data_IF_106378030898
#
_entry.id   IF_106378030898
#
_cell.length_a   1.000
_cell.length_b   1.000
_cell.length_c   1.000
_cell.angle_alpha   90.00
_cell.angle_beta   90.00
_cell.angle_gamma   90.00
#
_symmetry.space_group_name_H-M   'P 1'
#
loop_
_entity.id
_entity.type
_entity.pdbx_description
1 polymer ?
#
# COMPACT_ATOMS: atom_id res chain seq x y z
N UNK A 1 -14.06 -5.34 2.75
CA UNK A 1 -13.04 -5.41 1.84
C UNK A 1 -12.95 -5.41 0.48
N UNK A 2 -14.00 -6.15 -0.47
CA UNK A 2 -13.93 -6.66 -1.69
C UNK A 2 -15.20 -5.36 -2.35
N UNK A 3 -15.33 -4.63 -1.40
CA UNK A 3 -16.12 -3.62 -2.32
C UNK A 3 -15.39 -1.86 -1.85
N UNK A 4 -14.41 -1.81 -0.71
CA UNK A 4 -13.84 -0.56 -1.05
C UNK A 4 -12.29 -0.88 -2.08
N UNK A 5 -11.83 -2.12 -1.95
CA UNK A 5 -11.14 -2.94 -3.35
C UNK A 5 -11.92 -2.60 -4.94
N UNK A 6 -12.60 -2.62 -5.16
CA UNK A 6 -13.44 -2.00 -6.16
C UNK A 6 -13.69 -0.41 -6.46
N UNK A 7 -14.20 0.13 -5.18
CA UNK A 7 -13.96 1.64 -4.95
C UNK A 7 -12.67 2.25 -5.74
N UNK A 8 -11.42 1.78 -4.85
CA UNK A 8 -10.23 2.25 -5.09
C UNK A 8 -10.27 2.06 -6.82
N UNK A 9 -10.07 0.99 -7.37
CA UNK A 9 -9.72 0.83 -8.95
C UNK A 9 -10.70 2.10 -9.67
N UNK A 10 -12.11 2.15 -9.24
CA UNK A 10 -12.81 2.81 -10.01
C UNK A 10 -12.28 4.23 -9.77
N UNK A 11 -11.77 4.51 -9.05
CA UNK A 11 -11.13 6.14 -8.41
C UNK A 11 -10.54 6.29 -9.34
N UNK A 12 -9.19 5.34 -9.70
CA UNK A 12 -8.14 5.59 -10.15
C UNK A 12 -8.08 5.06 -11.76
N UNK A 13 -9.18 4.55 -11.93
CA UNK A 13 -9.75 4.56 -13.30
C UNK A 13 -10.21 6.02 -13.96
N UNK A 14 -10.91 6.45 -13.21
CA UNK A 14 -11.54 7.69 -13.60
C UNK A 14 -10.90 9.01 -13.32
N UNK A 15 -10.10 9.11 -12.59
CA UNK A 15 -9.04 10.59 -12.05
C UNK A 15 -7.62 10.16 -12.43
N UNK A 16 -6.87 9.25 -13.16
CA UNK A 16 -5.61 9.19 -13.07
C UNK A 16 -5.18 8.51 -14.97
N UNK A 17 -4.37 9.99 -15.68
CA UNK A 17 -4.77 9.56 -16.65
C UNK A 17 -3.35 8.95 -16.92
N UNK A 18 -2.48 8.33 -16.28
CA UNK A 18 -1.34 7.45 -16.30
C UNK A 18 -1.93 5.85 -16.01
N UNK A 19 -3.24 5.84 -15.98
CA UNK A 19 -3.73 4.28 -15.49
C UNK A 19 -3.18 3.03 -16.65
N UNK A 20 -3.14 2.29 -16.46
CA UNK A 20 -2.46 0.91 -17.19
C UNK A 20 -3.44 0.13 -17.20
N UNK A 21 -3.51 -0.49 -16.35
CA UNK A 21 -3.61 -1.89 -15.88
C UNK A 21 -3.86 -2.13 -14.58
N UNK A 22 -4.91 -3.45 -14.38
CA UNK A 22 -5.35 -3.91 -12.83
C UNK A 22 -5.60 -5.21 -12.60
N UNK A 23 -4.61 -5.65 -11.93
CA UNK A 23 -4.49 -6.95 -11.20
C UNK A 23 -5.89 -7.18 -9.84
N UNK A 24 -7.23 -7.47 -9.80
CA UNK A 24 -7.60 -7.78 -8.72
C UNK A 24 -6.74 -8.90 -7.89
N UNK A 25 -6.66 -9.03 -6.89
CA UNK A 25 -5.80 -10.00 -5.95
C UNK A 25 -5.23 -10.47 -6.33
N UNK A 26 -4.13 -10.04 -6.68
CA UNK A 26 -2.10 -9.97 -7.13
C UNK A 26 -2.00 -11.34 -6.45
N UNK A 27 -1.69 -12.66 -6.52
CA UNK A 27 -0.56 -13.14 -5.63
C UNK A 27 0.57 -13.09 -5.62
N UNK A 28 1.28 -12.73 -4.14
CA UNK A 28 2.82 -12.12 -3.56
C UNK A 28 3.02 -13.83 -2.75
N UNK A 29 4.62 -13.28 -3.39
CA UNK A 29 5.23 -15.20 -3.07
C UNK A 29 6.33 -14.06 -1.72
N UNK A 30 6.30 -14.77 -0.70
CA UNK A 30 6.90 -14.62 0.46
C UNK A 30 8.17 -15.39 0.63
N UNK A 31 9.55 -14.95 -0.11
CA UNK A 31 10.39 -16.09 -0.64
C UNK A 31 10.91 -16.97 0.70
N UNK A 32 11.31 -15.87 1.44
CA UNK A 32 11.64 -16.90 2.84
C UNK A 32 11.02 -17.77 3.67
N UNK A 33 9.49 -17.07 3.60
CA UNK A 33 8.50 -17.69 4.82
C UNK A 33 7.93 -19.38 3.58
N UNK A 34 8.24 -18.91 2.11
CA UNK A 34 7.64 -19.92 1.44
C UNK A 34 6.56 -20.22 1.09
N UNK A 35 5.98 -18.89 1.18
CA UNK A 35 4.00 -18.59 1.19
C UNK A 35 3.54 -17.70 0.60
N UNK A 36 2.38 -18.06 -0.12
CA UNK A 36 2.16 -16.98 -1.26
C UNK A 36 0.81 -16.66 -0.86
N UNK A 37 0.42 -15.30 -0.65
CA UNK A 37 -0.43 -14.92 -0.40
C UNK A 37 -1.70 -13.88 -1.48
N UNK A 38 -2.59 -13.39 -1.13
CA UNK A 38 -3.48 -12.14 -1.96
C UNK A 38 -3.20 -11.30 -1.31
N UNK A 39 -2.85 -10.14 -2.29
CA UNK A 39 -3.50 -8.68 -1.27
C UNK A 39 -5.03 -8.30 -1.49
N UNK A 40 -5.31 -8.00 -0.54
CA UNK A 40 -7.09 -7.58 -0.48
C UNK A 40 -7.38 -6.21 -1.36
N UNK A 41 -6.77 -5.10 -1.99
CA UNK A 41 -6.95 -3.98 -2.84
C UNK A 41 -6.48 -4.13 -3.78
N UNK A 42 -6.31 -5.74 -4.45
CA UNK A 42 -5.78 -5.72 -6.16
C UNK A 42 -4.09 -5.16 -5.93
N UNK A 43 -3.58 -4.60 -7.67
CA UNK A 43 -2.59 -3.98 -7.66
C UNK A 43 -3.22 -3.30 -9.16
N UNK A 44 -2.31 -1.96 -8.93
CA UNK A 44 -2.57 -1.33 -10.52
C UNK A 44 -1.04 -0.82 -11.20
N UNK A 45 -1.27 -0.64 -12.35
CA UNK A 45 0.21 -0.28 -13.02
C UNK A 45 -0.42 0.90 -13.58
N UNK A 46 0.93 2.19 -13.69
CA UNK A 46 0.91 2.78 -14.06
C UNK A 46 1.68 3.45 -15.25
N UNK A 47 1.52 3.75 -16.24
CA UNK A 47 2.55 4.41 -17.28
C UNK A 47 2.53 5.76 -17.68
N UNK A 48 3.18 6.46 -17.94
CA UNK A 48 3.12 7.90 -18.47
C UNK A 48 4.80 8.06 -19.48
N UNK A 49 5.03 7.74 -21.02
CA UNK A 49 6.19 7.63 -21.43
C UNK A 49 6.64 6.88 -20.68
N UNK A 50 7.73 6.41 -20.90
CA UNK A 50 8.87 5.75 -20.74
C UNK A 50 8.81 5.29 -19.13
N UNK A 51 8.11 5.88 -18.10
CA UNK A 51 7.99 5.42 -16.79
C UNK A 51 7.01 4.73 -16.00
N UNK A 52 6.79 3.52 -15.90
CA UNK A 52 6.04 2.78 -15.19
C UNK A 52 6.11 2.56 -13.44
N UNK A 53 5.28 2.19 -13.11
CA UNK A 53 4.86 2.32 -11.65
C UNK A 53 4.02 1.41 -11.01
N UNK A 54 4.38 0.51 -10.49
CA UNK A 54 2.89 -0.33 -9.57
C UNK A 54 2.43 -0.39 -8.35
N UNK A 55 1.43 -0.43 -7.78
CA UNK A 55 1.20 -0.05 -6.45
C UNK A 55 0.47 -1.30 -6.13
N UNK A 56 0.63 -1.71 -5.15
CA UNK A 56 -0.36 -3.10 -4.51
C UNK A 56 -1.09 -2.21 -2.91
N UNK A 57 -2.42 -2.42 -3.57
CA UNK A 57 -3.02 -2.36 -2.05
C UNK A 57 -3.76 -3.25 -1.71
N UNK A 58 -3.62 -2.57 0.30
CA UNK A 58 -3.87 -3.53 1.10
C UNK A 58 -5.12 -2.75 1.79
N UNK A 59 -6.37 -3.51 1.79
CA UNK A 59 -7.69 -2.99 2.21
C UNK A 59 -7.49 -3.61 3.90
N UNK A 60 -7.75 -2.82 4.89
CA UNK A 60 -7.82 -3.20 6.40
C UNK A 60 -8.68 -2.53 6.92
N UNK A 61 -9.77 -3.13 7.44
CA UNK A 61 -10.30 -3.07 8.21
C UNK A 61 -10.95 -4.09 9.87
N UNK A 62 -11.10 -2.93 10.85
CA UNK A 62 -11.76 -2.85 12.32
C UNK A 62 -12.71 -3.94 12.40
N UNK A 63 -12.06 -5.56 11.93
CA UNK A 63 -12.31 -7.10 12.43
C UNK A 63 -11.85 -7.08 13.70
N UNK A 64 -12.10 -8.51 13.96
CA UNK A 64 -12.02 -9.25 14.75
C UNK A 64 -10.68 -9.52 14.31
N UNK A 65 -10.02 -9.39 15.17
CA UNK A 65 -8.52 -9.71 15.63
C UNK A 65 -7.73 -9.01 14.17
N UNK A 66 -8.43 -7.89 13.96
CA UNK A 66 -7.37 -7.42 12.51
C UNK A 66 -5.92 -6.74 13.17
N UNK A 67 -5.38 -6.64 14.10
CA UNK A 67 -4.22 -6.39 14.24
C UNK A 67 -3.35 -7.45 13.81
N UNK A 68 -3.27 -8.48 14.23
CA UNK A 68 -2.99 -9.91 14.26
C UNK A 68 -2.90 -10.14 13.03
N UNK A 69 -3.88 -10.28 11.97
CA UNK A 69 -3.93 -10.32 10.69
C UNK A 69 -3.67 -9.19 9.95
N UNK A 70 -3.35 -8.01 10.18
CA UNK A 70 -2.11 -7.31 10.11
C UNK A 70 -0.95 -7.37 10.08
N UNK A 71 -0.58 -7.69 11.17
CA UNK A 71 1.05 -8.02 11.29
C UNK A 71 1.68 -9.24 11.00
N UNK A 72 0.90 -10.05 10.84
CA UNK A 72 0.86 -11.64 10.10
C UNK A 72 1.41 -11.09 8.55
N UNK A 73 0.24 -10.44 8.25
CA UNK A 73 0.40 -9.78 6.52
C UNK A 73 1.45 -8.23 6.16
N UNK A 74 2.00 -7.85 7.46
CA UNK A 74 3.09 -6.76 7.05
C UNK A 74 4.70 -7.84 6.88
N UNK A 75 4.42 -9.61 7.64
CA UNK A 75 5.75 -9.86 7.72
C UNK A 75 5.98 -10.71 6.44
N UNK A 76 4.37 -10.65 5.39
CA UNK A 76 4.55 -11.71 4.21
C UNK A 76 5.63 -10.81 3.21
N UNK A 77 5.22 -9.04 3.63
CA UNK A 77 5.40 -7.88 2.49
C UNK A 77 6.82 -7.69 3.33
N UNK A 78 6.83 -7.96 4.22
CA UNK A 78 8.71 -7.56 4.53
C UNK A 78 9.41 -8.36 4.08
N UNK A 79 9.44 -9.96 3.93
CA UNK A 79 10.03 -10.86 3.34
C UNK A 79 9.65 -10.66 1.92
N UNK A 80 8.88 -10.32 1.00
CA UNK A 80 8.27 -10.06 -0.23
C UNK A 80 9.44 -8.62 -1.07
N UNK A 81 9.28 -7.46 -0.22
CA UNK A 81 10.11 -6.68 -0.40
C UNK A 81 11.67 -6.49 -0.51
N UNK A 82 12.28 -6.94 1.02
CA UNK A 82 13.52 -7.07 1.07
C UNK A 82 14.19 -8.51 0.18
N UNK A 83 13.37 -9.04 -0.28
CA UNK A 83 13.98 -10.25 -0.99
C UNK A 83 13.66 -9.82 -2.11
N UNK A 84 13.48 -9.52 -2.60
CA UNK A 84 12.52 -8.87 -4.39
C UNK A 84 13.72 -8.99 -5.36
N UNK A 85 13.27 -9.19 -6.60
CA UNK A 85 13.98 -9.71 -7.43
C UNK A 85 13.14 -9.15 -8.45
N UNK A 86 13.18 -8.67 -10.04
CA UNK A 86 12.41 -8.15 -10.84
C UNK A 86 12.18 -9.65 -11.39
N UNK A 87 10.70 -9.59 -11.79
CA UNK A 87 9.78 -10.43 -12.07
C UNK A 87 8.58 -11.49 -11.14
N UNK A 88 9.33 -10.77 -9.80
CA UNK A 88 8.68 -11.62 -8.99
C UNK A 88 7.87 -11.24 -8.51
N UNK A 89 6.36 -12.15 -8.49
CA UNK A 89 5.28 -12.14 -8.22
C UNK A 89 4.46 -11.46 -9.87
N UNK A 90 5.01 -11.11 -10.79
CA UNK A 90 5.06 -10.65 -12.25
C UNK A 90 5.01 -9.11 -12.24
N UNK A 91 5.62 -8.41 -11.18
CA UNK A 91 6.21 -7.10 -10.78
C UNK A 91 7.75 -6.92 -11.30
N UNK A 92 7.51 -6.07 -12.66
CA UNK A 92 9.04 -5.74 -13.60
C UNK A 92 9.96 -5.06 -12.61
N UNK A 93 9.48 -4.13 -11.61
CA UNK A 93 9.95 -3.60 -10.50
C UNK A 93 9.34 -3.08 -9.22
N UNK A 94 10.22 -3.15 -8.11
CA UNK A 94 9.45 -2.76 -6.91
C UNK A 94 8.28 -2.05 -6.86
N UNK A 95 7.08 -2.98 -6.67
CA UNK A 95 5.60 -2.41 -6.33
C UNK A 95 5.78 -1.08 -4.90
N UNK A 96 4.91 -0.03 -5.08
CA UNK A 96 4.64 0.92 -3.98
C UNK A 96 3.59 0.03 -2.96
N UNK A 97 3.61 -0.07 -1.67
CA UNK A 97 2.17 -0.16 -1.11
C UNK A 97 1.63 0.52 -0.40
N UNK A 98 0.44 0.31 -0.60
CA UNK A 98 -0.56 1.64 -0.03
C UNK A 98 -2.07 0.86 0.99
N UNK A 99 -1.82 1.23 2.39
CA UNK A 99 -2.69 0.63 2.68
C UNK A 99 -4.09 1.31 3.19
N UNK A 100 -4.89 0.98 3.03
CA UNK A 100 -6.71 1.38 3.13
C UNK A 100 -6.89 1.14 3.99
N UNK A 101 -7.47 2.32 4.89
CA UNK A 101 -8.12 2.39 6.05
C UNK A 101 -9.57 2.95 6.44
N UNK A 102 -10.24 2.58 7.48
CA UNK A 102 -11.11 3.43 7.23
C UNK A 102 -11.70 4.75 7.26
N UNK A 103 -10.73 5.01 8.15
CA UNK A 103 -10.39 6.60 8.21
C UNK A 103 -9.13 7.34 9.24
N UNK A 104 -8.92 8.04 9.13
CA UNK A 104 -7.78 8.79 9.62
C UNK A 104 -7.26 8.07 11.28
N UNK A 105 -8.32 8.04 12.31
CA UNK A 105 -8.04 7.17 13.46
C UNK A 105 -7.17 6.01 13.10
N UNK A 106 -8.15 5.24 12.63
CA UNK A 106 -7.49 4.15 11.82
C UNK A 106 -6.31 3.86 11.36
N UNK A 107 -5.76 4.70 10.47
CA UNK A 107 -4.28 4.93 10.05
C UNK A 107 -3.29 5.21 10.87
N UNK A 108 -3.64 5.91 12.00
CA UNK A 108 -2.49 5.94 12.86
C UNK A 108 -2.65 4.94 14.38
N UNK A 109 -3.60 4.02 14.33
CA UNK A 109 -3.38 3.04 15.11
C UNK A 109 -2.96 1.58 13.89
N UNK A 110 -3.34 1.50 12.79
CA UNK A 110 -2.56 0.69 11.75
C UNK A 110 -0.90 0.73 11.45
N UNK A 111 -0.35 1.82 11.66
CA UNK A 111 0.95 2.62 11.42
C UNK A 111 1.50 2.12 13.44
N UNK A 112 0.58 2.70 14.15
CA UNK A 112 1.31 1.96 15.67
C UNK A 112 1.29 0.35 15.89
N UNK A 113 0.52 -0.05 15.16
CA UNK A 113 0.56 -1.45 15.19
C UNK A 113 2.13 -2.08 14.83
N UNK A 114 2.28 -1.39 13.63
CA UNK A 114 2.87 -1.84 12.20
C UNK A 114 4.70 -2.13 13.05
N UNK A 115 4.60 -0.17 14.11
CA UNK A 115 5.75 -0.29 14.52
C UNK A 115 6.09 -0.95 15.90
N UNK A 116 4.69 -1.23 16.31
CA UNK A 116 5.22 -1.54 17.90
C UNK A 116 5.09 -3.36 17.68
N UNK A 117 5.55 -3.66 16.29
CA UNK A 117 5.56 -5.03 16.49
C UNK A 117 7.24 -5.90 15.36
N UNK A 118 7.81 -4.36 15.32
CA UNK A 118 9.57 -4.47 14.63
C UNK A 118 9.03 -4.63 13.35
N UNK A 119 8.08 -4.40 12.36
CA UNK A 119 7.86 -4.57 10.81
C UNK A 119 8.39 -3.76 9.89
N UNK A 120 9.56 -3.92 9.11
CA UNK A 120 10.93 -3.03 8.86
C UNK A 120 10.38 -3.74 6.67
N UNK A 121 10.09 -2.77 6.47
CA UNK A 121 10.38 -2.96 5.01
C UNK A 121 11.38 -1.88 4.08
N UNK A 122 12.43 -2.10 3.84
CA UNK A 122 13.47 -1.07 3.96
C UNK A 122 13.79 -0.14 2.47
N UNK A 123 13.22 -1.09 1.82
CA UNK A 123 13.56 -0.85 0.28
C UNK A 123 12.06 0.20 -0.52
N UNK A 124 10.78 0.44 0.59
CA UNK A 124 10.15 1.28 0.25
C UNK A 124 9.58 1.73 1.06
N UNK A 125 8.62 3.20 1.03
CA UNK A 125 7.73 3.86 1.82
C UNK A 125 6.21 3.28 1.67
N UNK A 126 6.04 3.15 2.82
CA UNK A 126 4.42 2.93 3.00
C UNK A 126 3.81 3.64 2.83
N UNK A 127 2.05 4.02 1.95
CA UNK A 127 1.79 5.19 1.90
C UNK A 127 0.13 4.35 2.31
N UNK A 128 -0.47 5.68 3.28
CA UNK A 128 -1.96 5.25 3.85
C UNK A 128 -2.76 6.12 3.22
N UNK A 129 -4.01 5.62 3.34
CA UNK A 129 -5.30 6.51 2.89
C UNK A 129 -6.50 6.38 3.65
N UNK A 130 -7.52 6.72 3.63
CA UNK A 130 -9.09 6.34 3.55
C UNK A 130 -9.84 6.14 2.31
N UNK A 131 -11.06 5.53 2.85
CA UNK A 131 -11.76 5.43 2.04
C UNK A 131 -12.54 7.25 1.66
N UNK A 132 -12.69 7.62 2.26
CA UNK A 132 -13.02 8.64 2.38
C UNK A 132 -11.87 9.69 1.37
N UNK A 133 -10.78 10.01 1.35
CA UNK A 133 -9.77 10.35 0.74
C UNK A 133 -9.87 10.04 -0.10
N UNK A 134 -10.08 8.57 -0.48
CA UNK A 134 -9.82 7.93 -2.26
C UNK A 134 -11.53 8.72 -2.98
N UNK A 135 -12.33 8.70 -2.49
CA UNK A 135 -13.71 9.31 -3.24
C UNK A 135 -13.44 10.71 -3.35
N UNK A 136 -12.91 11.43 -2.24
CA UNK A 136 -13.39 13.18 -2.36
C UNK A 136 -12.14 14.09 -2.64
N UNK A 137 -11.06 13.53 -2.52
CA UNK A 137 -9.85 14.09 -2.47
C UNK A 137 -9.30 13.91 -3.91
N UNK A 138 -8.43 14.48 -4.50
CA UNK A 138 -7.55 14.12 -6.07
C UNK A 138 -6.27 13.20 -5.46
N UNK A 139 -5.97 11.86 -6.07
CA UNK A 139 -5.39 10.58 -5.45
C UNK A 139 -3.88 11.48 -5.25
N UNK A 140 -3.37 12.03 -6.02
CA UNK A 140 -1.83 13.24 -5.37
C UNK A 140 -1.81 13.64 -4.17
N UNK A 141 -3.22 13.83 -3.65
CA UNK A 141 -3.03 14.33 -2.05
C UNK A 141 -3.97 13.59 -1.35
N UNK A 142 -4.21 12.57 -1.66
CA UNK A 142 -4.98 11.59 -0.88
C UNK A 142 -4.08 10.65 0.14
N UNK A 143 -2.93 10.51 -0.35
CA UNK A 143 -1.90 9.61 0.24
C UNK A 143 -0.96 10.43 1.53
N UNK A 144 -0.47 10.07 2.35
CA UNK A 144 0.01 10.32 3.40
C UNK A 144 1.15 9.17 3.91
N UNK A 145 1.81 9.39 4.45
CA UNK A 145 3.61 8.69 5.07
C UNK A 145 3.93 9.16 6.25
N UNK A 146 4.10 8.31 7.15
CA UNK A 146 4.80 8.55 8.45
C UNK A 146 6.72 8.71 8.30
N UNK A 147 7.02 9.81 8.54
CA UNK A 147 8.41 9.93 8.35
C UNK A 147 8.94 10.48 9.81
N UNK A 148 9.98 9.13 10.21
CA UNK A 148 10.71 9.26 11.38
C UNK A 148 11.58 10.68 11.02
N UNK A 149 11.63 11.15 12.42
CA UNK A 149 12.54 12.44 12.87
C UNK A 149 13.72 12.04 13.14
N UNK A 150 15.03 12.02 12.85
CA UNK A 150 16.00 11.52 13.26
C UNK A 150 16.65 11.93 14.76
N UNK A 151 16.79 13.00 14.86
CA UNK A 151 16.76 13.89 16.04
C UNK A 151 16.17 13.16 17.14
N UNK A 152 14.53 13.36 16.97
CA UNK A 152 13.60 13.17 18.17
C UNK A 152 13.39 11.52 18.38
N UNK A 153 13.67 10.65 17.08
CA UNK A 153 12.99 9.28 17.05
C UNK A 153 11.55 8.92 16.90
N UNK A 154 10.64 10.33 16.60
CA UNK A 154 9.48 10.68 16.86
C UNK A 154 9.13 10.71 15.07
N UNK A 155 7.75 10.21 15.24
CA UNK A 155 7.04 10.07 13.74
C UNK A 155 6.19 11.25 13.49
N UNK A 156 6.58 11.52 12.41
CA UNK A 156 5.44 12.76 11.49
C UNK A 156 4.63 12.12 10.57
N UNK A 157 2.90 12.73 10.48
CA UNK A 157 2.60 12.51 9.11
C UNK A 157 2.71 13.79 7.94
N UNK A 158 2.79 13.33 7.28
CA UNK A 158 3.42 14.02 6.11
C UNK A 158 2.17 13.56 4.56
N UNK A 159 1.52 14.66 4.22
CA UNK A 159 1.25 14.35 2.54
C UNK A 159 2.26 14.12 1.93
N UNK A 160 1.91 13.24 1.05
CA UNK A 160 2.74 12.81 -0.18
C UNK A 160 2.11 13.06 -1.76
N UNK A 161 2.73 13.49 -2.35
CA UNK A 161 2.47 13.76 -3.69
C UNK A 161 3.55 12.78 -5.04
N UNK A 162 2.49 11.90 -5.63
CA UNK A 162 3.01 11.33 -6.73
C UNK A 162 2.60 11.64 -7.92
N UNK A 163 3.70 12.06 -8.81
CA UNK A 163 3.92 12.60 -9.56
C UNK A 163 2.80 11.95 -11.03
N UNK A 164 2.57 10.20 -10.83
CA UNK A 164 2.29 9.73 -12.19
C UNK A 164 0.13 9.76 -11.66
N UNK A 165 0.04 10.33 -10.26
CA UNK A 165 -1.58 10.24 -10.10
C UNK A 165 -1.80 11.47 -10.44
N UNK A 166 -1.24 12.56 -11.17
CA UNK A 166 -1.82 14.13 -11.92
C UNK A 166 -2.35 13.54 -13.24
#
# INVERSE_FOLDING_TARGET
KRLAGNQIIIAYLRKVKAFDSYTPKPSITAKILGKTFKATGGSIKLTKKDKSLDFIFEVIRREDDWQKKLVDKMRFYQDFYNNFVPGDSGFKSLPQLIIVCEDDKHVAEVFKTIVLNDVQIDKIKLYYTTDLKQNDESLDESLVEFVKNEETGKYKLKNTKIKLLD
#
